data_IF_346472619897
#
_entry.id   IF_346472619897
#
_cell.length_a   1.000
_cell.length_b   1.000
_cell.length_c   1.000
_cell.angle_alpha   90.00
_cell.angle_beta   90.00
_cell.angle_gamma   90.00
#
_symmetry.space_group_name_H-M   'P 1'
#
loop_
_entity.id
_entity.type
_entity.pdbx_description
1 polymer ?
#
# COMPACT_ATOMS: atom_id res chain seq x y z
N UNK A 1 1.25 -9.18 9.27
CA UNK A 1 1.35 -8.16 10.26
C UNK A 1 0.71 -8.57 11.38
N UNK A 2 0.95 -8.76 12.32
CA UNK A 2 0.86 -9.44 13.86
C UNK A 2 -0.45 -9.32 14.09
N UNK A 3 -1.50 -8.49 14.01
CA UNK A 3 -2.74 -8.55 14.17
C UNK A 3 -3.74 -9.51 13.36
N UNK A 4 -3.09 -9.93 12.60
CA UNK A 4 -4.08 -11.02 12.18
C UNK A 4 -4.19 -12.57 12.99
N UNK A 5 -3.76 -12.20 14.03
CA UNK A 5 -3.06 -13.57 14.75
C UNK A 5 -4.68 -13.71 16.00
N UNK A 6 -5.06 -12.14 16.00
CA UNK A 6 -6.33 -12.11 17.11
C UNK A 6 -7.78 -12.17 16.70
N UNK A 7 -7.94 -13.45 17.06
CA UNK A 7 -9.71 -13.47 16.89
C UNK A 7 -10.81 -12.48 16.70
N UNK A 8 -11.74 -11.90 16.08
CA UNK A 8 -12.42 -11.19 16.51
C UNK A 8 -11.57 -9.83 16.62
N UNK A 9 -10.69 -9.48 16.01
CA UNK A 9 -10.23 -8.06 16.16
C UNK A 9 -9.66 -7.72 14.30
N UNK A 10 -9.68 -8.82 13.19
CA UNK A 10 -9.60 -7.84 11.99
C UNK A 10 -10.25 -8.55 11.33
N UNK A 11 -9.97 -8.06 9.99
CA UNK A 11 -11.33 -8.56 8.88
C UNK A 11 -10.84 -9.35 8.41
N UNK A 12 -9.84 -10.36 8.88
CA UNK A 12 -10.24 -11.60 7.83
C UNK A 12 -10.43 -12.56 8.98
N UNK A 13 -11.44 -12.14 10.10
CA UNK A 13 -11.87 -13.33 11.42
C UNK A 13 -13.15 -12.44 11.88
N UNK A 14 -13.95 -12.29 10.97
CA UNK A 14 -15.00 -11.45 11.26
C UNK A 14 -16.56 -12.56 11.27
N UNK A 15 -16.59 -12.78 12.81
CA UNK A 15 -18.08 -13.62 13.11
C UNK A 15 -19.22 -13.00 12.49
N UNK A 16 -19.02 -11.60 11.78
CA UNK A 16 -20.61 -11.08 12.06
C UNK A 16 -20.74 -10.65 10.59
N UNK A 17 -19.71 -11.22 9.55
CA UNK A 17 -19.89 -11.06 8.52
C UNK A 17 -19.65 -9.97 7.72
N UNK A 18 -19.44 -8.92 6.80
CA UNK A 18 -18.49 -7.95 5.81
C UNK A 18 -19.42 -6.73 6.65
N UNK A 19 -18.60 -5.69 7.36
CA UNK A 19 -19.51 -4.30 7.78
C UNK A 19 -20.20 -4.05 6.76
N UNK A 20 -21.43 -3.32 7.06
CA UNK A 20 -22.22 -2.19 6.34
C UNK A 20 -21.69 -1.70 5.31
N UNK A 21 -21.79 -1.80 3.77
CA UNK A 21 -21.64 -1.50 2.69
C UNK A 21 -20.22 -0.60 2.72
N UNK A 22 -19.49 -1.76 2.98
CA UNK A 22 -17.99 -1.63 2.16
C UNK A 22 -18.25 -0.63 1.21
N UNK A 23 -17.77 0.53 0.41
CA UNK A 23 -17.56 0.45 -0.73
C UNK A 23 -17.29 -0.11 -1.47
N UNK A 24 -17.69 -0.76 -2.31
CA UNK A 24 -16.57 -1.96 -3.36
C UNK A 24 -15.75 -0.49 -4.57
N UNK A 25 -14.41 0.03 -4.35
CA UNK A 25 -14.09 0.12 -5.30
C UNK A 25 -13.82 -1.04 -6.74
N UNK A 26 -14.12 -0.20 -8.04
CA UNK A 26 -13.88 -1.30 -9.20
C UNK A 26 -12.62 -1.91 -8.77
N UNK A 27 -12.90 -3.27 -8.56
CA UNK A 27 -11.61 -4.34 -8.77
C UNK A 27 -11.27 -4.61 -9.97
N UNK A 28 -10.20 -4.15 -10.69
CA UNK A 28 -9.09 -4.55 -11.65
C UNK A 28 -8.75 -5.71 -11.46
N UNK A 29 -8.95 -6.30 -12.33
CA UNK A 29 -7.93 -7.41 -12.08
C UNK A 29 -6.73 -7.93 -12.30
N UNK A 30 -5.94 -7.93 -11.39
CA UNK A 30 -4.30 -7.95 -11.13
C UNK A 30 -4.14 -9.08 -12.66
N UNK A 31 -3.30 -8.78 -13.68
CA UNK A 31 -2.73 -9.98 -14.68
C UNK A 31 -2.17 -10.79 -14.04
N UNK A 32 -1.27 -10.20 -13.07
CA UNK A 32 -0.10 -10.82 -12.28
C UNK A 32 -0.37 -11.56 -11.37
N UNK A 33 -0.13 -12.75 -11.52
CA UNK A 33 -0.52 -14.03 -10.13
C UNK A 33 0.44 -14.26 -9.14
N UNK A 34 1.60 -14.17 -9.49
CA UNK A 34 2.65 -14.33 -8.68
C UNK A 34 3.01 -13.82 -7.34
N UNK A 35 2.80 -14.32 -6.42
CA UNK A 35 3.26 -13.89 -5.09
C UNK A 35 4.00 -14.31 -3.89
N UNK A 36 4.83 -13.72 -3.13
CA UNK A 36 5.28 -14.46 -2.01
C UNK A 36 5.00 -13.86 -0.78
N UNK A 37 5.16 -14.41 0.03
CA UNK A 37 4.85 -14.41 1.86
C UNK A 37 5.42 -12.84 2.04
N UNK A 38 4.93 -11.91 2.48
CA UNK A 38 5.18 -10.19 3.02
C UNK A 38 6.43 -10.59 3.97
N UNK A 39 7.04 -11.19 4.44
CA UNK A 39 8.43 -10.91 5.19
C UNK A 39 9.52 -11.51 4.27
N UNK A 40 8.93 -12.41 3.54
CA UNK A 40 10.38 -13.15 2.69
C UNK A 40 10.64 -11.83 1.03
N UNK A 41 10.33 -10.73 1.34
CA UNK A 41 11.04 -9.95 0.19
C UNK A 41 12.36 -9.57 -0.09
N UNK A 42 13.59 -9.33 1.25
CA UNK A 42 14.88 -9.30 1.49
C UNK A 42 14.95 -10.58 0.62
N UNK A 43 14.35 -11.76 0.99
CA UNK A 43 14.92 -12.97 0.37
C UNK A 43 14.61 -12.93 -1.33
N UNK A 44 13.82 -12.63 -1.65
CA UNK A 44 13.52 -12.40 -2.80
C UNK A 44 14.40 -10.86 -3.47
N UNK A 45 14.78 -10.25 -3.43
CA UNK A 45 15.74 -9.12 -3.46
C UNK A 45 17.08 -9.95 -3.78
N UNK A 46 17.79 -10.63 -2.70
CA UNK A 46 18.82 -11.30 -2.48
C UNK A 46 19.62 -12.56 -3.22
N UNK A 47 18.02 -13.67 -2.83
CA UNK A 47 18.03 -14.52 -3.21
C UNK A 47 17.17 -15.42 -3.73
N UNK A 48 16.99 -14.31 -5.34
CA UNK A 48 15.73 -15.13 -6.14
C UNK A 48 15.57 -16.20 -6.54
N UNK A 49 16.32 -17.05 -6.85
CA UNK A 49 16.94 -18.71 -6.99
C UNK A 49 16.21 -19.15 -6.00
N UNK A 50 16.10 -18.77 -4.92
CA UNK A 50 15.63 -20.10 -3.57
C UNK A 50 14.30 -19.76 -3.26
N UNK A 51 13.47 -18.66 -3.83
CA UNK A 51 12.08 -17.72 -3.54
C UNK A 51 11.29 -19.35 -4.74
N UNK A 52 11.27 -20.25 -4.41
CA UNK A 52 10.15 -21.92 -4.92
C UNK A 52 9.02 -21.70 -4.02
N UNK A 53 8.17 -22.37 -4.86
CA UNK A 53 6.62 -22.32 -4.28
C UNK A 53 6.89 -23.52 -3.38
N UNK A 54 7.57 -24.67 -3.21
CA UNK A 54 8.17 -25.36 -2.04
C UNK A 54 8.76 -25.16 -0.96
N UNK A 55 9.75 -24.14 -1.22
CA UNK A 55 10.87 -24.05 0.02
C UNK A 55 9.96 -22.43 0.70
N UNK A 56 9.82 -21.61 -0.11
CA UNK A 56 9.69 -19.89 0.50
C UNK A 56 7.88 -19.58 0.40
N UNK A 57 7.05 -20.96 -0.33
CA UNK A 57 5.83 -20.26 -0.55
C UNK A 57 4.96 -19.61 -1.27
N UNK A 58 5.76 -19.49 -2.73
CA UNK A 58 5.65 -18.58 -3.69
C UNK A 58 4.24 -19.35 -4.03
N UNK A 59 3.48 -18.35 -4.62
CA UNK A 59 2.38 -18.51 -4.55
C UNK A 59 2.40 -18.14 -6.33
N UNK A 60 0.94 -19.13 -7.22
CA UNK A 60 0.83 -18.84 -9.00
C UNK A 60 2.09 -18.94 -9.87
N UNK A 61 3.40 -19.34 -9.23
CA UNK A 61 4.24 -19.87 -10.06
C UNK A 61 5.65 -20.85 -9.20
N UNK A 62 6.01 -21.62 -9.74
CA UNK A 62 6.28 -22.64 -9.53
C UNK A 62 8.15 -22.24 -8.55
N UNK A 63 8.31 -20.93 -8.87
CA UNK A 63 9.46 -20.21 -8.59
C UNK A 63 9.49 -18.98 -8.87
N UNK A 64 9.96 -17.96 -8.46
CA UNK A 64 10.35 -16.62 -9.11
C UNK A 64 11.13 -16.25 -10.60
N UNK A 65 10.55 -15.60 -11.09
CA UNK A 65 10.96 -15.66 -13.12
C UNK A 65 13.01 -14.72 -12.70
N UNK A 66 12.33 -13.55 -11.42
CA UNK A 66 13.18 -11.82 -11.45
C UNK A 66 13.16 -12.06 -10.08
N UNK A 67 14.39 -11.82 -9.12
CA UNK A 67 14.03 -10.67 -7.89
C UNK A 67 13.50 -9.52 -8.21
N UNK A 68 12.90 -9.00 -6.81
CA UNK A 68 12.61 -7.43 -7.01
C UNK A 68 13.67 -6.68 -7.51
N UNK A 69 13.00 -5.76 -8.54
CA UNK A 69 14.63 -5.04 -9.13
C UNK A 69 13.63 -3.23 -8.45
N UNK A 70 12.18 -3.41 -8.69
CA UNK A 70 11.41 -2.08 -8.08
C UNK A 70 10.49 -2.15 -6.85
N UNK A 71 10.94 -1.19 -6.02
CA UNK A 71 10.19 -1.16 -4.77
C UNK A 71 9.19 -0.26 -4.22
N UNK A 72 7.92 -0.39 -4.37
CA UNK A 72 6.91 0.95 -3.93
C UNK A 72 6.96 1.21 -3.10
N UNK A 73 6.75 1.99 -1.97
CA UNK A 73 6.63 1.68 -0.90
C UNK A 73 5.38 2.83 -0.16
N UNK A 74 4.29 2.86 -0.13
CA UNK A 74 3.20 3.93 0.16
C UNK A 74 2.95 3.91 1.57
N UNK A 75 2.75 4.99 2.37
CA UNK A 75 2.61 5.32 3.65
C UNK A 75 2.77 4.35 4.89
N UNK A 76 4.06 4.43 4.98
CA UNK A 76 4.30 3.08 5.92
C UNK A 76 5.84 3.06 6.19
N UNK A 77 6.79 3.15 7.69
CA UNK A 77 7.79 2.39 7.76
C UNK A 77 8.18 1.36 7.41
N UNK A 78 7.60 0.25 6.54
CA UNK A 78 7.47 -0.93 6.52
C UNK A 78 9.00 -1.58 6.15
N UNK A 79 9.72 -1.23 5.05
CA UNK A 79 10.91 -1.15 5.21
C UNK A 79 11.57 -1.49 5.84
N UNK A 80 12.29 -0.98 7.00
CA UNK A 80 12.72 -0.95 7.89
C UNK A 80 12.37 -2.07 9.64
N UNK A 81 10.98 -1.23 9.23
CA UNK A 81 10.44 -1.75 10.87
C UNK A 81 9.61 -2.85 10.86
N UNK A 82 9.24 -3.57 9.81
CA UNK A 82 8.16 -4.24 9.86
C UNK A 82 9.39 -6.04 9.66
N UNK A 83 10.43 -5.99 9.92
CA UNK A 83 11.41 -6.67 9.70
C UNK A 83 12.16 -7.29 10.94
N UNK A 84 12.83 -8.51 11.62
CA UNK A 84 13.62 -8.08 12.73
C UNK A 84 15.02 -8.27 12.22
N UNK A 85 15.36 -8.72 11.33
CA UNK A 85 16.65 -8.06 10.40
C UNK A 85 17.12 -7.08 10.35
N UNK A 86 17.01 -5.97 10.86
CA UNK A 86 16.96 -4.65 10.69
C UNK A 86 18.14 -4.18 9.99
N UNK A 87 19.30 -4.76 10.44
CA UNK A 87 20.79 -4.73 10.33
C UNK A 87 21.38 -5.40 8.44
N UNK A 88 20.59 -6.32 8.51
CA UNK A 88 20.64 -7.05 6.96
C UNK A 88 19.78 -6.38 6.01
N UNK A 89 18.52 -6.09 6.45
CA UNK A 89 17.62 -4.89 5.21
C UNK A 89 18.21 -3.74 5.00
N UNK A 90 18.75 -3.01 5.95
CA UNK A 90 19.77 -2.04 6.21
C UNK A 90 20.94 -2.50 4.90
N UNK A 91 21.54 -3.17 4.60
CA UNK A 91 22.66 -3.93 3.84
C UNK A 91 21.87 -3.80 2.36
N UNK A 92 21.16 -4.35 2.24
CA UNK A 92 20.01 -5.05 0.95
C UNK A 92 19.35 -3.65 0.24
N UNK A 93 19.39 -2.84 0.79
CA UNK A 93 18.18 -1.42 0.84
C UNK A 93 19.42 -0.43 0.36
N UNK A 94 20.70 -0.35 0.75
CA UNK A 94 21.76 0.52 0.24
C UNK A 94 22.35 -0.11 -0.77
N UNK A 95 22.05 -1.22 -1.02
CA UNK A 95 22.97 -1.85 -2.44
C UNK A 95 22.19 -1.94 -3.56
N UNK A 96 22.13 -0.81 -4.61
CA UNK A 96 21.72 -0.64 -5.33
C UNK A 96 21.97 -1.51 -6.37
N UNK A 97 22.88 -2.64 -6.55
CA UNK A 97 22.88 -3.93 -7.60
C UNK A 97 22.25 -5.06 -6.83
N UNK A 98 21.50 -5.00 -6.32
CA UNK A 98 20.52 -5.94 -5.33
C UNK A 98 18.95 -5.22 -6.10
N UNK A 99 18.97 -4.01 -5.36
CA UNK A 99 17.51 -3.42 -5.90
C UNK A 99 17.59 -1.96 -6.62
N UNK A 100 16.91 -1.80 -7.47
CA UNK A 100 17.70 -0.87 -8.73
C UNK A 100 17.01 0.54 -8.57
N UNK A 101 15.96 0.45 -7.68
CA UNK A 101 14.76 1.41 -7.81
C UNK A 101 13.98 1.82 -6.22
N UNK A 102 13.78 2.16 -5.17
CA UNK A 102 13.10 2.50 -4.81
C UNK A 102 12.23 3.92 -4.53
N UNK A 103 10.66 3.42 -4.62
CA UNK A 103 10.37 4.73 -4.49
C UNK A 103 9.42 4.67 -3.37
N UNK A 104 9.12 5.79 -2.37
CA UNK A 104 8.54 6.23 -1.29
C UNK A 104 7.37 7.61 -1.42
N UNK A 105 6.29 7.26 -1.16
CA UNK A 105 5.46 8.14 -1.22
C UNK A 105 5.07 8.00 0.56
N UNK A 106 5.58 9.38 1.53
CA UNK A 106 5.35 9.40 2.93
C UNK A 106 5.10 10.32 2.81
N UNK A 107 4.62 11.28 3.92
CA UNK A 107 4.24 12.07 4.53
C UNK A 107 5.20 12.62 5.85
N UNK A 108 6.36 12.07 6.04
CA UNK A 108 7.43 12.03 7.48
C UNK A 108 8.35 11.00 6.64
N UNK A 109 9.39 11.97 7.36
CA UNK A 109 10.72 11.26 6.77
C UNK A 109 10.66 10.39 7.70
N UNK A 110 10.13 9.00 7.34
CA UNK A 110 10.95 7.56 8.22
C UNK A 110 12.16 7.09 8.22
N UNK A 111 12.52 6.24 8.61
CA UNK A 111 13.94 5.44 8.50
C UNK A 111 13.64 4.49 7.18
N UNK A 112 12.53 4.18 6.80
CA UNK A 112 12.54 3.86 5.32
C UNK A 112 12.25 4.68 4.14
N UNK A 113 11.75 5.73 4.31
CA UNK A 113 12.35 7.32 3.66
C UNK A 113 13.44 7.37 2.99
N UNK A 114 14.46 6.81 3.93
CA UNK A 114 15.82 7.30 4.28
C UNK A 114 16.66 6.53 3.16
N UNK A 115 15.73 5.62 2.46
CA UNK A 115 16.76 4.80 1.16
C UNK A 115 16.02 5.06 -0.10
N UNK A 116 14.73 6.09 -0.03
CA UNK A 116 14.15 6.28 -1.17
C UNK A 116 15.39 6.58 -2.27
N UNK A 117 15.35 6.13 -3.34
CA UNK A 117 15.78 6.95 -4.77
C UNK A 117 15.24 7.75 -4.98
N UNK A 118 13.52 7.67 -4.90
CA UNK A 118 12.65 8.64 -5.34
C UNK A 118 11.35 8.77 -4.16
N UNK A 119 11.56 10.18 -2.95
CA UNK A 119 10.58 10.19 -2.17
C UNK A 119 9.44 11.45 -2.78
N UNK A 120 8.08 10.82 -2.67
CA UNK A 120 7.01 11.83 -3.17
C UNK A 120 6.05 12.25 -1.75
N UNK A 121 6.28 13.24 -1.18
CA UNK A 121 5.85 13.74 -0.27
C UNK A 121 3.91 13.73 -0.71
N UNK A 122 3.62 13.26 0.50
CA UNK A 122 1.87 12.89 0.73
C UNK A 122 1.59 14.21 1.40
N UNK A 123 0.51 14.49 1.36
CA UNK A 123 -0.27 15.41 2.43
C UNK A 123 -0.64 14.39 3.27
N UNK A 124 -0.58 15.03 4.58
CA UNK A 124 -1.22 14.49 5.61
C UNK A 124 -2.90 14.42 5.81
N UNK A 125 -3.53 13.85 7.00
CA UNK A 125 -4.50 13.83 6.97
C UNK A 125 -5.38 15.10 7.43
N UNK A 126 -4.55 16.11 7.83
CA UNK A 126 -5.59 17.59 8.07
C UNK A 126 -4.98 18.31 6.60
N UNK A 127 -4.79 17.92 5.53
CA UNK A 127 -5.12 18.14 4.27
C UNK A 127 -4.99 17.77 3.34
N UNK A 128 -6.08 16.40 3.66
CA UNK A 128 -6.95 16.03 2.80
C UNK A 128 -8.09 15.78 2.96
N UNK A 129 -9.08 15.22 1.93
CA UNK A 129 -10.45 15.05 2.31
C UNK A 129 -10.38 13.63 1.65
N UNK A 130 -11.32 12.76 2.32
CA UNK A 130 -11.17 11.44 2.73
C UNK A 130 -12.20 10.55 3.42
N UNK A 131 -13.16 9.37 3.38
CA UNK A 131 -13.34 8.16 4.39
C UNK A 131 -12.64 7.51 4.75
N UNK A 132 -12.98 7.36 6.01
CA UNK A 132 -11.69 6.50 6.61
C UNK A 132 -13.23 5.48 7.41
N UNK A 133 -12.65 4.45 6.99
CA UNK A 133 -13.77 3.53 7.99
C UNK A 133 -12.92 3.27 9.41
N UNK A 134 -13.34 2.12 10.41
CA UNK A 134 -12.78 1.84 11.46
C UNK A 134 -12.04 0.46 11.60
N UNK A 135 -12.31 0.12 10.45
CA UNK A 135 -12.86 -1.64 10.33
C UNK A 135 -11.01 -2.45 11.21
N UNK A 136 -10.05 -1.21 10.57
CA UNK A 136 -9.03 -2.31 10.73
C UNK A 136 -8.37 -2.13 12.11
N UNK A 137 -8.09 -0.57 12.45
CA UNK A 137 -7.55 -0.47 13.69
C UNK A 137 -8.40 -1.03 15.04
N UNK A 138 -9.64 -0.98 14.69
CA UNK A 138 -10.84 -0.78 15.84
C UNK A 138 -11.42 -2.16 16.04
N UNK A 139 -11.66 -2.88 15.21
CA UNK A 139 -12.50 -3.93 14.83
C UNK A 139 -13.89 -3.66 15.04
N UNK A 140 -14.46 -2.30 14.67
CA UNK A 140 -15.22 -1.97 15.05
C UNK A 140 -16.16 -1.45 13.29
N UNK A 141 -16.66 -2.03 12.85
CA UNK A 141 -16.93 -1.49 11.10
C UNK A 141 -18.31 -0.89 11.26
N UNK A 142 -18.83 -0.03 12.37
CA UNK A 142 -20.08 0.57 12.53
C UNK A 142 -19.89 2.29 12.51
N UNK A 143 -18.96 2.75 11.85
CA UNK A 143 -18.64 4.30 11.88
C UNK A 143 -17.83 4.68 10.75
N UNK A 144 -18.22 6.02 10.22
CA UNK A 144 -16.97 6.12 8.69
C UNK A 144 -16.93 7.60 9.66
N UNK A 145 -15.91 7.96 9.41
CA UNK A 145 -15.24 8.95 9.25
C UNK A 145 -15.17 9.56 8.47
N UNK A 146 -15.70 10.61 8.07
CA UNK A 146 -15.41 11.61 6.85
C UNK A 146 -14.12 12.97 6.97
N UNK A 147 -13.22 13.17 6.95
CA UNK A 147 -11.99 13.41 6.52
C UNK A 147 -12.43 15.00 5.99
N UNK A 148 -12.35 16.09 6.82
CA UNK A 148 -12.22 18.15 5.91
C UNK A 148 -10.51 18.39 5.86
N UNK A 149 -9.95 18.72 5.17
CA UNK A 149 -9.10 19.36 4.72
C UNK A 149 -9.08 20.74 5.34
N UNK A 150 -8.64 20.48 6.65
CA UNK A 150 -8.25 21.85 7.74
C UNK A 150 -7.54 22.93 7.38
N UNK A 151 -6.20 22.04 6.60
CA UNK A 151 -5.21 23.15 6.51
C UNK A 151 -5.03 22.97 5.01
N UNK A 152 -4.11 24.43 4.31
CA UNK A 152 -3.66 24.02 3.41
C UNK A 152 -2.65 23.00 3.35
N UNK A 153 -2.46 22.21 1.92
CA UNK A 153 -0.97 21.83 1.74
C UNK A 153 0.25 22.69 1.79
N UNK A 154 1.04 21.77 1.85
CA UNK A 154 2.33 22.92 2.01
C UNK A 154 3.05 22.22 1.34
N UNK A 155 3.91 22.91 0.33
CA UNK A 155 5.10 22.90 -0.41
C UNK A 155 4.71 22.04 -1.76
N UNK A 156 5.48 20.91 -2.18
CA UNK A 156 4.80 19.91 -3.06
C UNK A 156 4.32 18.67 -3.10
N UNK A 157 3.63 18.84 -1.44
CA UNK A 157 2.98 17.55 -1.36
C UNK A 157 1.47 16.99 -2.03
N UNK A 158 1.33 16.08 -2.31
CA UNK A 158 0.10 15.80 -2.86
C UNK A 158 -0.58 14.19 -2.18
N UNK A 159 -1.79 14.21 -2.57
CA UNK A 159 -2.19 13.04 -2.26
C UNK A 159 -1.64 12.00 -2.97
N UNK A 160 -1.69 10.68 -2.10
CA UNK A 160 -1.55 9.34 -2.96
C UNK A 160 -2.54 8.98 -4.42
N UNK A 161 -3.42 9.84 -4.01
CA UNK A 161 -4.01 9.44 -5.20
C UNK A 161 -3.99 10.36 -6.45
N UNK A 162 -3.28 11.46 -6.25
CA UNK A 162 -2.89 12.62 -7.34
C UNK A 162 -1.73 11.83 -8.27
N UNK A 163 -0.84 11.43 -6.94
CA UNK A 163 0.51 10.81 -7.42
C UNK A 163 0.22 9.65 -8.30
N UNK A 164 -0.56 9.20 -7.94
CA UNK A 164 -0.71 7.61 -8.61
C UNK A 164 -1.58 7.61 -10.12
N UNK A 165 -2.18 8.86 -10.08
CA UNK A 165 -2.74 9.11 -10.98
C UNK A 165 -1.88 10.13 -12.21
N UNK A 166 -0.83 10.74 -11.92
CA UNK A 166 0.05 11.51 -12.66
C UNK A 166 0.75 10.18 -13.48
N UNK A 167 1.15 9.68 -12.17
CA UNK A 167 2.12 7.59 -12.85
C UNK A 167 1.59 7.19 -13.96
N UNK A 168 0.04 7.12 -13.95
CA UNK A 168 -1.00 6.35 -14.41
C UNK A 168 -0.76 7.05 -15.81
N UNK A 169 -0.96 8.42 -15.94
CA UNK A 169 -0.97 9.47 -17.14
C UNK A 169 0.42 9.47 -17.81
N UNK A 170 1.54 8.61 -17.30
CA UNK A 170 2.71 8.87 -17.63
C UNK A 170 2.74 7.39 -19.10
N UNK A 171 1.83 6.56 -18.09
CA UNK A 171 1.77 5.03 -19.06
C UNK A 171 1.00 4.70 -19.55
N UNK A 172 0.26 6.25 -20.17
CA UNK A 172 -1.45 6.25 -20.71
C UNK A 172 -2.79 5.45 -20.29
N UNK A 173 -2.34 5.16 -18.89
CA UNK A 173 -3.55 4.50 -17.96
C UNK A 173 -4.65 5.45 -17.34
N UNK A 174 -4.18 6.79 -17.53
CA UNK A 174 -4.81 7.76 -16.42
C UNK A 174 -6.54 7.56 -16.54
N UNK A 175 -7.25 7.68 -17.39
CA UNK A 175 -8.87 7.30 -17.32
C UNK A 175 -8.89 5.91 -17.04
N UNK A 176 -8.36 4.89 -16.92
CA UNK A 176 -8.50 3.90 -16.47
C UNK A 176 -8.19 3.48 -15.07
N UNK A 177 -7.23 4.19 -14.21
CA UNK A 177 -7.34 4.43 -12.61
C UNK A 177 -8.07 5.46 -12.36
N UNK A 178 -8.57 6.43 -12.73
CA UNK A 178 -9.12 7.66 -12.50
C UNK A 178 -10.84 7.63 -12.52
N UNK A 179 -11.29 6.87 -13.50
CA UNK A 179 -12.54 7.07 -14.18
C UNK A 179 -12.70 8.58 -14.57
N UNK A 180 -12.07 9.01 -14.41
CA UNK A 180 -12.42 10.76 -15.11
C UNK A 180 -12.64 11.53 -13.84
N UNK A 181 -12.71 10.87 -12.19
CA UNK A 181 -12.73 11.09 -11.37
C UNK A 181 -11.88 11.60 -10.22
N UNK A 182 -12.16 12.69 -9.37
CA UNK A 182 -10.68 13.28 -8.48
C UNK A 182 -11.46 12.22 -7.04
N UNK A 183 -9.87 12.60 -6.29
CA UNK A 183 -10.43 12.04 -4.83
C UNK A 183 -11.95 11.95 -3.98
N UNK A 184 -12.05 13.26 -4.25
CA UNK A 184 -13.14 14.10 -3.35
C UNK A 184 -14.82 13.44 -4.01
N UNK A 185 -14.74 13.22 -5.66
CA UNK A 185 -15.55 12.89 -6.42
C UNK A 185 -15.67 11.05 -5.91
N UNK A 186 -14.72 10.35 -5.70
CA UNK A 186 -14.96 9.02 -5.06
C UNK A 186 -15.30 8.62 -3.70
N UNK A 187 -14.97 9.74 -3.01
CA UNK A 187 -15.12 9.67 -1.56
C UNK A 187 -16.69 10.03 -1.42
N UNK A 188 -17.05 10.99 -2.43
CA UNK A 188 -18.94 11.16 -2.24
C UNK A 188 -19.51 9.92 -3.18
N UNK A 189 -18.74 10.00 -3.96
CA UNK A 189 -19.20 8.38 -4.59
C UNK A 189 -19.57 7.18 -3.39
N UNK A 190 -18.46 6.80 -2.66
CA UNK A 190 -18.54 5.72 -1.77
C UNK A 190 -19.79 6.02 -0.67
N UNK A 191 -19.52 7.06 -0.18
CA UNK A 191 -20.55 7.78 0.91
C UNK A 191 -22.17 7.49 0.55
N UNK A 192 -22.10 7.86 -0.57
CA UNK A 192 -23.54 7.67 -1.38
C UNK A 192 -24.01 6.78 -1.17
N UNK A 193 -23.33 5.11 -1.47
CA UNK A 193 -23.58 3.88 -1.82
C UNK A 193 -23.58 3.38 -0.06
N UNK A 194 -23.26 3.93 0.40
CA UNK A 194 -23.54 3.27 1.87
C UNK A 194 -24.81 4.27 2.62
N UNK A 195 -25.10 4.86 1.92
CA UNK A 195 -26.64 5.77 2.43
C UNK A 195 -27.46 5.29 1.85
N UNK A 196 -27.91 3.89 1.15
CA UNK A 196 -28.48 3.38 -0.05
C UNK A 196 -28.68 1.92 0.79
#
# INVERSE_FOLDING_TARGET
TGHFGLPGTNNGNWPYGTPYGVPLLPILTNPIKTSIPCYLWTDAIQRPEMMTATTMGVKGADKLKTGIKLFFNQAGNTLLNQHGETNRTRKILADESLCETIIVIENHMTPSAKYADLLLPETSYLEAEDLVDSSYATGSHNFMIALQKTVTPMWEVRSTYDICADIAGHLGLREQYTEGRTQAQWAEMHYQQIRE
#
